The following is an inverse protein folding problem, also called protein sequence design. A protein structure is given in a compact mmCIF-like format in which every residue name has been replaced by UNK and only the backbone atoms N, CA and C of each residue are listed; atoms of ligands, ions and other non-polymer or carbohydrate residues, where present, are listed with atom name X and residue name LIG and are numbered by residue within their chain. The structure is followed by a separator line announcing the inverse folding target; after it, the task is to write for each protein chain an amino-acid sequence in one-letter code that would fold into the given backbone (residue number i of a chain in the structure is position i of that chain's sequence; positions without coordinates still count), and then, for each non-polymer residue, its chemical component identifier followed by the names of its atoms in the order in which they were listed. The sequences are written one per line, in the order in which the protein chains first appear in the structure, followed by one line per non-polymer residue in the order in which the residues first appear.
data_IF_766746891767
#
_entry.id   IF_766746891767
#
_cell.length_a   1.000
_cell.length_b   1.000
_cell.length_c   1.000
_cell.angle_alpha   90.00
_cell.angle_beta   90.00
_cell.angle_gamma   90.00
#
_symmetry.space_group_name_H-M   'P 1'
#
loop_
_entity.id
_entity.type
_entity.pdbx_description
1 polymer ?
#
# COMPACT_ATOMS: atom_id res chain seq x y z
N UNK A 1 -3.70 -14.75 -1.75
CA UNK A 1 -2.02 -14.56 -2.14
C UNK A 1 -1.53 -13.46 -2.67
N UNK A 2 -0.94 -11.92 -2.37
CA UNK A 2 -0.71 -11.11 -3.04
C UNK A 2 0.09 -11.43 -3.92
N UNK A 3 0.97 -10.59 -4.32
CA UNK A 3 1.86 -10.90 -5.92
C UNK A 3 3.39 -10.32 -4.98
N UNK A 4 3.06 -9.67 -3.87
CA UNK A 4 4.34 -9.26 -3.32
C UNK A 4 4.76 -9.58 -1.47
N UNK A 5 3.71 -10.01 -0.97
CA UNK A 5 3.84 -10.01 0.62
C UNK A 5 3.43 -11.37 0.88
N UNK A 6 3.97 -12.32 0.85
CA UNK A 6 3.21 -13.82 1.15
C UNK A 6 2.60 -13.68 2.90
N UNK A 7 1.59 -14.16 2.93
CA UNK A 7 0.75 -14.01 4.50
C UNK A 7 0.72 -15.56 5.43
N UNK A 8 1.16 -15.24 6.29
CA UNK A 8 1.52 -17.02 7.03
C UNK A 8 0.57 -16.79 8.45
N UNK A 9 -0.09 -17.87 8.06
CA UNK A 9 -1.49 -17.96 9.38
C UNK A 9 -0.98 -19.13 10.65
N UNK A 10 -0.02 -18.85 12.09
CA UNK A 10 0.16 -19.63 12.82
C UNK A 10 -1.04 -20.17 13.42
N UNK A 11 -1.68 -19.08 14.17
CA UNK A 11 -3.00 -19.35 14.73
C UNK A 11 -4.42 -18.60 14.11
N UNK A 12 -5.31 -18.86 13.41
CA UNK A 12 -6.14 -18.35 12.90
C UNK A 12 -7.45 -17.95 13.44
N UNK A 13 -7.71 -16.29 13.20
CA UNK A 13 -8.62 -15.96 14.16
C UNK A 13 -10.10 -16.45 13.77
N UNK A 14 -10.93 -15.88 15.14
CA UNK A 14 -12.04 -16.65 15.34
C UNK A 14 -13.44 -15.08 15.55
N UNK A 15 -14.77 -15.45 15.28
CA UNK A 15 -15.37 -14.14 15.97
C UNK A 15 -14.85 -13.24 17.21
N UNK A 16 -14.41 -14.37 18.06
CA UNK A 16 -13.89 -13.56 19.14
C UNK A 16 -12.54 -13.53 19.69
N UNK A 17 -11.67 -14.02 19.12
CA UNK A 17 -10.69 -14.14 19.06
C UNK A 17 -9.49 -13.94 18.28
N UNK A 18 -8.85 -13.24 18.27
CA UNK A 18 -7.48 -12.25 17.08
C UNK A 18 -6.72 -13.52 17.04
N UNK A 19 -6.08 -13.99 15.96
CA UNK A 19 -5.44 -15.04 15.54
C UNK A 19 -3.82 -14.04 15.72
N UNK A 20 -3.00 -14.90 15.17
CA UNK A 20 -1.41 -14.38 15.11
C UNK A 20 -0.99 -15.25 13.87
N UNK A 21 -0.29 -14.48 13.03
CA UNK A 21 0.07 -14.54 12.06
C UNK A 21 1.61 -13.57 11.47
N UNK A 22 1.91 -13.89 10.27
CA UNK A 22 2.96 -12.76 9.69
C UNK A 22 2.86 -12.69 8.54
N UNK A 23 3.38 -11.00 7.79
CA UNK A 23 3.66 -11.21 6.54
C UNK A 23 5.16 -10.50 6.21
N UNK A 24 5.31 -11.84 5.28
CA UNK A 24 6.86 -12.28 4.73
C UNK A 24 6.48 -11.40 3.70
N UNK A 25 7.56 -10.10 3.57
CA UNK A 25 7.86 -9.20 2.27
C UNK A 25 9.02 -9.87 1.22
N UNK A 26 8.36 -9.76 0.13
CA UNK A 26 9.28 -10.59 -0.73
C UNK A 26 10.00 -9.55 -1.60
N UNK A 27 11.02 -10.10 -2.62
CA UNK A 27 12.05 -9.44 -3.10
C UNK A 27 10.98 -8.96 -4.74
N UNK A 28 9.84 -9.86 -4.75
CA UNK A 28 8.97 -9.75 -5.86
C UNK A 28 8.41 -7.97 -6.18
N UNK A 29 8.04 -7.74 -7.18
CA UNK A 29 7.44 -7.10 -7.33
C UNK A 29 6.33 -6.78 -8.67
N UNK A 30 5.63 -6.00 -9.08
CA UNK A 30 4.67 -5.89 -9.67
C UNK A 30 4.11 -5.15 -10.81
N UNK A 31 3.59 -4.86 -11.62
CA UNK A 31 3.86 -3.57 -12.52
C UNK A 31 2.25 -4.16 -13.52
N UNK A 32 1.60 -3.07 -13.63
CA UNK A 32 0.43 -3.02 -14.74
C UNK A 32 -0.69 -3.92 -14.41
N UNK A 33 -0.31 -4.26 -12.95
CA UNK A 33 -1.64 -5.38 -12.64
C UNK A 33 -1.01 -6.69 -13.31
N UNK A 34 0.08 -7.07 -13.44
CA UNK A 34 0.44 -8.51 -14.09
C UNK A 34 0.60 -9.46 -13.47
N UNK A 35 1.10 -9.12 -11.80
CA UNK A 35 1.42 -10.06 -11.05
C UNK A 35 2.83 -9.88 -10.82
N UNK A 36 3.35 -11.26 -10.15
CA UNK A 36 5.03 -11.17 -10.15
C UNK A 36 5.62 -10.71 -11.61
N UNK A 37 6.65 -10.31 -11.36
CA UNK A 37 7.27 -9.77 -12.65
C UNK A 37 8.82 -11.22 -12.72
N UNK A 38 9.20 -11.85 -13.94
CA UNK A 38 10.34 -12.66 -14.29
C UNK A 38 11.88 -12.80 -13.16
N UNK A 39 11.78 -11.76 -12.64
CA UNK A 39 12.82 -11.26 -11.64
C UNK A 39 12.63 -10.68 -10.59
N UNK A 40 13.94 -10.54 -9.61
CA UNK A 40 13.20 -9.85 -8.50
C UNK A 40 14.24 -8.64 -8.04
N UNK A 41 14.06 -7.55 -7.34
CA UNK A 41 14.53 -6.31 -6.84
C UNK A 41 14.90 -6.81 -5.38
N UNK A 42 16.74 -7.10 -5.37
CA UNK A 42 17.37 -7.84 -4.53
C UNK A 42 16.57 -6.98 -2.57
N UNK A 43 16.61 -6.80 -2.06
CA UNK A 43 16.65 -6.11 -0.58
C UNK A 43 15.38 -5.43 -0.26
N UNK A 44 14.20 -5.87 -1.31
CA UNK A 44 13.41 -4.90 -1.56
C UNK A 44 12.15 -5.20 -0.14
N UNK A 45 12.39 -6.99 -0.26
CA UNK A 45 11.04 -7.08 0.91
C UNK A 45 11.70 -6.82 2.14
N UNK A 46 13.09 -6.45 2.31
CA UNK A 46 13.75 -6.45 3.79
C UNK A 46 13.13 -4.93 4.07
N UNK A 47 13.86 -4.12 3.01
CA UNK A 47 13.76 -2.16 2.69
C UNK A 47 12.24 -2.09 3.06
N UNK A 48 11.43 -2.59 2.66
CA UNK A 48 9.43 -2.58 3.01
C UNK A 48 8.93 -3.24 4.54
N UNK A 49 9.67 -4.16 4.76
CA UNK A 49 9.54 -4.76 6.50
C UNK A 49 10.28 -3.82 7.25
N UNK A 50 11.30 -3.62 7.15
CA UNK A 50 12.05 -2.08 8.07
C UNK A 50 11.14 -0.68 7.97
N UNK A 51 10.87 -0.43 6.72
CA UNK A 51 10.24 0.81 6.67
C UNK A 51 8.88 0.74 7.45
N UNK A 52 8.04 -0.37 7.18
CA UNK A 52 6.49 -1.02 7.62
C UNK A 52 6.59 -0.89 8.66
N UNK A 53 7.50 -1.64 9.45
CA UNK A 53 8.33 -2.18 11.04
C UNK A 53 8.39 -0.38 11.15
N UNK A 54 8.60 0.51 11.48
CA UNK A 54 9.23 1.49 11.48
C UNK A 54 8.16 2.40 11.83
N UNK A 55 7.63 2.66 10.77
CA UNK A 55 5.86 3.43 10.99
C UNK A 55 5.14 3.02 11.55
N UNK A 56 5.45 1.31 12.16
CA UNK A 56 4.12 0.78 12.92
C UNK A 56 4.38 1.22 14.50
N UNK A 57 6.08 1.19 15.07
CA UNK A 57 6.68 1.15 15.91
C UNK A 57 6.31 2.96 16.31
N UNK A 58 6.53 3.87 15.27
CA UNK A 58 6.11 5.33 15.53
C UNK A 58 4.70 5.65 15.81
N UNK A 59 3.90 5.25 15.08
CA UNK A 59 2.10 4.63 15.15
C UNK A 59 1.94 4.73 16.67
N UNK A 60 2.54 3.50 17.02
CA UNK A 60 2.43 3.26 18.75
C UNK A 60 2.73 4.02 19.50
N UNK A 61 3.56 4.82 19.45
CA UNK A 61 5.18 6.33 19.87
C UNK A 61 3.54 7.24 20.31
N UNK A 62 2.39 7.21 19.10
CA UNK A 62 1.56 7.99 18.78
C UNK A 62 0.52 8.08 19.52
N UNK A 63 0.45 6.75 19.96
CA UNK A 63 -0.94 6.28 20.45
C UNK A 63 -2.15 5.99 19.74
N UNK A 64 -1.45 5.56 18.32
CA UNK A 64 -2.53 5.72 17.09
C UNK A 64 -2.58 3.60 17.48
N UNK A 65 -3.75 2.82 17.55
CA UNK A 65 -3.33 1.26 17.70
C UNK A 65 -3.54 0.57 16.58
N UNK A 66 -2.74 -0.17 16.39
CA UNK A 66 -2.46 -1.01 14.70
C UNK A 66 -2.45 -2.91 15.64
N UNK A 67 -2.06 -3.16 14.14
CA UNK A 67 -2.44 -5.07 14.66
C UNK A 67 -0.58 -5.23 14.87
N UNK A 68 0.61 -4.81 14.99
CA UNK A 68 1.33 -5.05 14.96
C UNK A 68 1.87 -5.77 16.10
N UNK A 69 2.90 -6.91 15.70
CA UNK A 69 3.53 -7.35 17.04
C UNK A 69 4.71 -7.47 17.08
N UNK A 70 5.69 -6.69 16.21
CA UNK A 70 7.20 -6.51 16.37
C UNK A 70 7.67 -7.24 14.41
N UNK A 71 8.79 -7.52 14.47
CA UNK A 71 9.61 -8.37 13.40
C UNK A 71 9.81 -9.50 13.86
N UNK A 72 10.28 -10.72 13.08
CA UNK A 72 11.24 -11.94 13.32
C UNK A 72 12.19 -11.95 13.15
N UNK A 73 12.97 -12.04 14.13
CA UNK A 73 14.35 -12.14 14.07
C UNK A 73 14.58 -14.28 14.62
N UNK A 74 15.96 -14.50 13.69
CA UNK A 74 15.79 -16.54 14.03
C UNK A 74 14.41 -17.25 14.60
N UNK A 75 13.70 -16.97 14.48
CA UNK A 75 11.57 -17.35 14.89
C UNK A 75 11.31 -16.89 16.09
N UNK A 76 12.02 -15.66 16.51
CA UNK A 76 11.68 -14.71 17.64
C UNK A 76 10.80 -13.15 17.54
N UNK A 77 9.88 -12.96 18.03
CA UNK A 77 9.37 -11.87 17.92
C UNK A 77 10.04 -10.68 18.58
N UNK A 78 10.51 -9.34 17.90
CA UNK A 78 11.76 -8.48 18.57
C UNK A 78 11.48 -7.36 17.86
N UNK A 79 11.53 -5.96 18.64
CA UNK A 79 11.15 -4.90 18.50
C UNK A 79 12.11 -4.67 17.12
N UNK A 80 12.12 -3.59 16.40
CA UNK A 80 12.90 -3.25 15.21
C UNK A 80 13.92 -2.66 16.06
N UNK A 81 14.09 -1.48 16.60
CA UNK A 81 15.31 -1.22 16.89
C UNK A 81 16.24 -2.36 17.66
N UNK A 82 16.04 -3.56 18.00
CA UNK A 82 16.74 -4.56 18.95
C UNK A 82 17.63 -5.64 17.40
N UNK A 83 16.16 -5.82 16.57
CA UNK A 83 16.76 -6.41 15.27
C UNK A 83 17.96 -5.18 14.27
N UNK A 84 17.95 -4.58 13.99
CA UNK A 84 18.86 -3.56 13.82
C UNK A 84 20.24 -3.01 14.38
N UNK A 85 19.51 -3.28 15.63
CA UNK A 85 21.01 -3.23 16.31
C UNK A 85 21.98 -4.67 16.47
N UNK A 86 21.18 -5.47 16.55
CA UNK A 86 22.01 -7.12 16.17
C UNK A 86 22.33 -6.92 14.46
N UNK A 87 22.11 -5.88 13.69
CA UNK A 87 22.55 -5.39 12.27
C UNK A 87 21.80 -6.76 11.32
N UNK A 88 20.57 -6.95 11.52
CA UNK A 88 19.86 -7.34 11.17
C UNK A 88 18.51 -7.08 9.84
N UNK A 89 18.51 -6.82 8.38
CA UNK A 89 17.17 -5.76 8.32
C UNK A 89 16.27 -7.22 8.28
N UNK A 90 15.04 -6.68 8.89
CA UNK A 90 14.01 -7.75 8.93
C UNK A 90 13.27 -8.04 7.74
N UNK A 91 12.45 -9.32 7.10
CA UNK A 91 11.98 -9.17 6.24
C UNK A 91 10.39 -10.26 6.54
N UNK A 92 10.48 -10.35 7.88
CA UNK A 92 9.11 -10.68 8.71
C UNK A 92 8.57 -9.89 9.82
N UNK A 93 7.20 -9.63 9.42
CA UNK A 93 6.62 -8.95 10.32
C UNK A 93 5.76 -9.76 10.69
N UNK A 94 5.46 -9.55 12.16
CA UNK A 94 4.37 -10.80 12.98
C UNK A 94 2.90 -9.62 13.23
N UNK A 95 1.98 -10.51 12.99
CA UNK A 95 1.05 -9.40 13.48
C UNK A 95 0.06 -10.22 14.22
N UNK A 96 -1.54 -9.44 14.86
CA UNK A 96 -2.43 -9.67 15.41
C UNK A 96 -3.12 -10.14 14.42
N UNK A 97 -3.79 -11.37 14.13
CA UNK A 97 -4.68 -10.99 13.13
C UNK A 97 -6.70 -11.54 12.91
N UNK A 98 -7.13 -10.74 12.02
CA UNK A 98 -8.42 -10.58 12.40
C UNK A 98 -8.78 -10.94 11.54
N UNK A 99 -10.39 -11.55 11.39
CA UNK A 99 -11.29 -12.56 10.23
C UNK A 99 -11.48 -11.34 9.08
N UNK A 100 -11.14 -12.30 7.95
CA UNK A 100 -11.72 -11.90 6.22
C UNK A 100 -12.70 -13.15 6.01
N UNK A 101 -13.89 -12.84 6.30
CA UNK A 101 -14.88 -13.75 5.75
C UNK A 101 -15.18 -14.08 4.51
N UNK A 102 -15.22 -14.42 3.72
CA UNK A 102 -16.20 -14.47 2.17
C UNK A 102 -17.09 -13.49 2.10
N UNK A 103 -16.87 -12.81 0.89
CA UNK A 103 -17.94 -11.59 0.80
C UNK A 103 -18.91 -11.67 -0.01
N UNK A 104 -20.20 -12.80 -0.06
CA UNK A 104 -21.13 -13.22 -0.84
C UNK A 104 -21.45 -12.01 -2.19
N UNK A 105 -21.39 -13.27 -3.60
CA UNK A 105 -21.89 -11.85 -4.45
C UNK A 105 -23.73 -12.82 -4.71
N UNK A 106 -24.66 -12.01 -4.45
CA UNK A 106 -26.08 -12.77 -5.05
C UNK A 106 -26.85 -11.21 -5.64
N UNK A 107 -27.59 -11.81 -6.89
CA UNK A 107 -28.47 -11.04 -7.20
C UNK A 107 -28.35 -9.67 -7.65
N UNK A 108 -26.77 -9.63 -7.75
CA UNK A 108 -26.10 -8.09 -8.32
C UNK A 108 -25.49 -7.18 -7.31
N UNK A 109 -25.62 -7.44 -6.13
CA UNK A 109 -25.06 -6.73 -4.97
C UNK A 109 -24.05 -7.89 -4.07
N UNK A 110 -23.08 -7.05 -3.69
CA UNK A 110 -22.43 -7.68 -2.61
C UNK A 110 -23.39 -7.69 -1.15
N UNK A 111 -23.51 -8.89 -0.28
CA UNK A 111 -24.22 -9.03 0.51
C UNK A 111 -22.81 -8.77 1.94
N UNK A 112 -23.08 -7.41 2.80
CA UNK A 112 -22.21 -6.94 3.50
C UNK A 112 -23.35 -7.54 5.05
N UNK A 113 -24.53 -7.87 4.78
CA UNK A 113 -25.09 -7.86 6.01
C UNK A 113 -24.92 -9.45 5.91
N UNK A 114 -24.20 -10.21 5.33
CA UNK A 114 -23.74 -11.97 5.21
C UNK A 114 -22.16 -11.74 6.08
N UNK A 115 -21.01 -10.92 5.39
CA UNK A 115 -19.70 -11.05 6.08
C UNK A 115 -19.82 -9.99 7.09
N UNK A 116 -20.75 -8.86 7.69
CA UNK A 116 -20.76 -8.34 8.95
C UNK A 116 -21.29 -9.56 10.02
N UNK A 117 -22.29 -10.40 9.46
CA UNK A 117 -23.11 -11.71 10.37
C UNK A 117 -21.64 -12.88 10.76
N UNK A 118 -21.11 -13.05 9.87
CA UNK A 118 -19.96 -14.17 10.39
C UNK A 118 -19.03 -13.68 10.84
N UNK A 119 -18.47 -12.53 10.18
CA UNK A 119 -17.75 -11.61 11.37
C UNK A 119 -17.47 -11.62 13.05
N UNK A 120 -18.97 -11.38 13.52
CA UNK A 120 -19.21 -10.91 14.54
C UNK A 120 -18.47 -9.80 14.79
N UNK A 121 -17.69 -9.57 16.34
CA UNK A 121 -16.86 -8.43 16.68
C UNK A 121 -15.34 -8.11 16.10
N UNK A 122 -14.64 -9.11 15.63
CA UNK A 122 -13.73 -9.65 14.48
C UNK A 122 -13.38 -9.44 13.26
N UNK A 123 -13.21 -8.16 12.56
CA UNK A 123 -13.05 -8.56 11.09
C UNK A 123 -12.09 -7.37 10.67
N UNK A 124 -11.62 -7.76 9.41
CA UNK A 124 -10.79 -6.52 8.51
C UNK A 124 -11.94 -5.41 8.24
N UNK A 125 -12.22 -4.29 8.69
CA UNK A 125 -12.83 -3.31 7.50
C UNK A 125 -13.01 -3.63 6.17
N UNK A 126 -13.94 -3.61 5.16
CA UNK A 126 -13.56 -3.78 3.86
C UNK A 126 -13.97 -3.10 3.22
N UNK A 127 -13.52 -1.96 3.53
CA UNK A 127 -12.61 -0.67 3.30
C UNK A 127 -10.81 -0.36 2.81
N UNK A 128 -10.36 -0.20 1.64
CA UNK A 128 -9.66 0.88 1.63
C UNK A 128 -9.74 2.10 2.04
N UNK A 129 -8.93 3.06 2.90
CA UNK A 129 -9.29 4.26 3.18
C UNK A 129 -8.13 4.90 2.29
N UNK A 130 -7.89 6.11 1.59
CA UNK A 130 -7.15 7.04 0.97
C UNK A 130 -7.00 8.11 1.41
N UNK A 131 -5.98 8.64 1.82
CA UNK A 131 -5.65 9.67 1.88
C UNK A 131 -4.51 10.63 1.06
N UNK A 132 -4.93 11.70 0.84
CA UNK A 132 -4.59 12.42 -0.26
C UNK A 132 -4.05 13.85 0.32
N UNK A 133 -2.49 13.65 0.37
CA UNK A 133 -2.04 15.33 0.16
C UNK A 133 -1.56 16.16 -0.69
N UNK A 134 -1.74 15.76 -1.68
CA UNK A 134 -1.39 16.17 -3.02
C UNK A 134 -2.28 15.77 -4.19
N UNK A 135 -3.18 16.39 -5.57
CA UNK A 135 -3.68 15.65 -6.39
C UNK A 135 -2.99 15.78 -7.67
N UNK A 136 -1.94 15.10 -8.44
CA UNK A 136 -1.56 15.35 -9.49
C UNK A 136 -2.80 15.00 -10.49
N UNK A 137 -1.95 15.65 -11.83
CA UNK A 137 -2.90 15.73 -13.03
C UNK A 137 -3.43 14.19 -13.57
N UNK A 138 -2.69 13.30 -13.36
CA UNK A 138 -3.63 12.07 -13.61
C UNK A 138 -3.94 11.48 -12.26
N UNK A 139 -4.63 11.92 -10.99
CA UNK A 139 -5.22 11.30 -10.06
C UNK A 139 -6.99 11.08 -10.62
N UNK A 140 -6.94 10.05 -9.88
CA UNK A 140 -8.51 9.27 -10.66
C UNK A 140 -9.49 10.09 -9.57
N UNK A 141 -9.40 10.88 -9.01
CA UNK A 141 -9.72 12.15 -7.86
C UNK A 141 -10.60 13.20 -9.18
N UNK A 142 -10.19 13.34 -10.01
CA UNK A 142 -10.15 14.82 -10.44
C UNK A 142 -11.06 14.41 -12.24
N UNK A 143 -11.54 13.34 -12.46
CA UNK A 143 -12.49 12.67 -13.04
C UNK A 143 -13.78 12.35 -12.33
N UNK A 144 -13.43 12.33 -11.23
CA UNK A 144 -14.83 12.02 -10.24
C UNK A 144 -15.41 13.07 -9.59
N UNK A 145 -14.76 13.62 -9.53
CA UNK A 145 -14.78 15.38 -8.43
C UNK A 145 -14.77 16.19 -8.94
N UNK A 146 -15.16 17.73 -8.56
CA UNK A 146 -14.88 19.20 -8.76
C UNK A 146 -14.04 19.27 -7.34
N UNK A 147 -12.83 20.50 -7.72
CA UNK A 147 -12.43 21.01 -6.21
C UNK A 147 -12.89 21.48 -5.06
N UNK A 148 -14.54 22.09 -5.49
CA UNK A 148 -15.26 22.69 -4.06
C UNK A 148 -16.11 21.37 -3.81
N UNK A 149 -15.94 19.89 -4.41
CA UNK A 149 -16.57 19.13 -3.63
C UNK A 149 -15.70 18.56 -2.34
N UNK A 150 -14.52 18.96 -2.40
CA UNK A 150 -13.44 19.33 -1.40
C UNK A 150 -12.50 20.37 -0.17
N UNK A 151 -13.85 21.34 -0.67
CA UNK A 151 -13.44 22.60 0.09
C UNK A 151 -12.62 23.65 -0.62
N UNK A 152 -11.94 23.38 -1.91
CA UNK A 152 -11.28 23.93 -2.45
C UNK A 152 -11.66 25.20 -2.99
N UNK A 153 -10.99 26.71 -3.20
CA UNK A 153 -11.29 27.74 -3.68
C UNK A 153 -10.77 27.21 -5.28
N UNK A 154 -10.91 26.76 -5.86
CA UNK A 154 -10.86 26.60 -7.65
C UNK A 154 -12.09 26.28 -8.22
N UNK A 155 -12.33 26.70 -9.38
CA UNK A 155 -13.35 26.82 -10.36
C UNK A 155 -13.05 25.46 -11.03
N UNK A 156 -12.07 24.44 -11.39
CA UNK A 156 -11.76 23.55 -11.76
C UNK A 156 -10.26 22.56 -11.51
N UNK A 157 -10.57 21.56 -11.57
CA UNK A 157 -8.52 20.91 -11.55
C UNK A 157 -7.61 21.93 -12.46
N UNK A 158 -6.45 22.23 -12.14
CA UNK A 158 -5.69 23.03 -13.47
C UNK A 158 -4.70 21.89 -13.38
N UNK A 159 -4.43 22.32 -14.67
CA UNK A 159 -3.13 21.13 -15.13
C UNK A 159 -2.02 21.30 -14.91
N UNK A 160 -2.16 21.14 -13.44
CA UNK A 160 -0.85 21.13 -12.66
C UNK A 160 -0.98 20.59 -10.91
N UNK A 161 -0.39 20.29 -10.40
CA UNK A 161 0.04 19.38 -9.49
C UNK A 161 -0.77 20.49 -7.99
N UNK A 162 -2.06 19.95 -7.73
CA UNK A 162 -2.83 20.50 -6.20
C UNK A 162 -1.92 20.34 -5.12
N UNK A 163 -1.29 21.13 -4.10
CA UNK A 163 -1.07 20.56 -2.84
C UNK A 163 -2.42 20.82 -1.91
N UNK A 164 -2.33 19.88 -0.88
CA UNK A 164 -4.02 20.31 -0.01
C UNK A 164 -2.98 20.74 1.41
N UNK A 165 -3.87 22.07 1.63
CA UNK A 165 -3.77 21.99 3.10
C UNK A 165 -3.92 21.29 3.93
N UNK A 166 -5.00 20.94 4.22
CA UNK A 166 -6.11 19.80 4.72
C UNK A 166 -6.06 18.30 3.84
N UNK A 167 -5.56 17.18 4.53
CA UNK A 167 -5.53 15.81 3.01
C UNK A 167 -6.93 15.55 3.12
N UNK A 168 -7.53 15.16 2.01
CA UNK A 168 -8.59 14.47 1.59
C UNK A 168 -8.26 12.97 1.73
N UNK A 169 -9.30 12.51 2.14
CA UNK A 169 -9.73 11.28 3.03
C UNK A 169 -11.00 10.78 1.89
N UNK A 170 -10.68 9.66 0.90
CA UNK A 170 -11.72 9.04 0.26
C UNK A 170 -11.56 7.35 0.60
N UNK A 171 -13.08 6.61 0.68
CA UNK A 171 -12.68 5.42 0.67
C UNK A 171 -13.30 4.63 -0.56
N UNK A 172 -12.75 3.56 -1.01
CA UNK A 172 -12.90 2.57 -1.61
C UNK A 172 -13.23 1.55 -1.19
N UNK A 173 -13.79 0.26 -2.31
CA UNK A 173 -14.62 -1.02 -1.63
C UNK A 173 -13.79 -1.87 -1.22
N UNK A 174 -13.12 -2.80 -0.72
CA UNK A 174 -12.31 -3.65 -0.74
C UNK A 174 -13.42 -5.66 -0.85
N UNK A 175 -12.44 -6.17 -1.45
CA UNK A 175 -12.82 -7.60 -1.89
C UNK A 175 -14.58 -7.61 -2.71
N UNK A 176 -14.24 -6.71 -3.70
CA UNK A 176 -15.10 -6.90 -4.65
C UNK A 176 -14.29 -7.36 -5.37
N UNK A 177 -15.03 -7.44 -7.11
CA UNK A 177 -14.52 -8.01 -7.84
C UNK A 177 -13.44 -6.72 -8.72
N UNK A 178 -14.02 -5.78 -8.48
CA UNK A 178 -13.40 -4.35 -8.78
C UNK A 178 -13.25 -3.43 -7.87
N UNK A 179 -12.67 -2.95 -6.77
CA UNK A 179 -12.98 -1.76 -6.64
C UNK A 179 -13.42 -0.37 -6.80
N UNK A 180 -14.70 0.03 -5.79
CA UNK A 180 -14.99 1.32 -6.37
C UNK A 180 -15.13 2.41 -4.80
N UNK A 181 -14.96 4.01 -5.40
CA UNK A 181 -15.01 4.96 -4.82
C UNK A 181 -16.28 5.02 -4.24
N UNK A 182 -16.64 5.05 -2.74
CA UNK A 182 -17.60 5.26 -1.93
C UNK A 182 -17.79 6.73 -1.51
N UNK A 183 -19.37 6.94 -1.68
CA UNK A 183 -19.62 8.11 -0.74
C UNK A 183 -19.88 7.94 1.07
N UNK A 184 -19.73 9.20 1.58
CA UNK A 184 -19.40 8.64 3.04
C UNK A 184 -20.68 7.83 3.94
N UNK A 185 -21.60 7.84 3.15
CA UNK A 185 -23.00 7.50 3.78
C UNK A 185 -22.94 5.23 3.16
N UNK A 186 -22.24 5.40 2.07
CA UNK A 186 -22.40 3.94 1.46
C UNK A 186 -21.35 3.52 2.37
N UNK A 187 -19.55 3.91 2.57
CA UNK A 187 -18.52 3.62 3.17
C UNK A 187 -19.14 3.77 4.46
N UNK A 188 -19.74 4.00 5.70
CA UNK A 188 -20.80 3.60 6.79
C UNK A 188 -20.94 2.74 6.96
N UNK A 189 -21.92 2.40 5.78
CA UNK A 189 -22.89 1.09 5.70
C UNK A 189 -22.09 -0.38 5.30
N UNK A 190 -20.77 -0.37 5.20
CA UNK A 190 -20.24 -1.37 4.19
C UNK A 190 -18.96 -1.70 5.38
N UNK A 191 -18.37 -0.41 6.28
CA UNK A 191 -17.57 -0.11 7.66
C UNK A 191 -18.35 -1.02 8.67
N UNK A 192 -19.69 -1.32 8.40
CA UNK A 192 -20.52 -2.08 9.59
C UNK A 192 -20.74 -1.32 11.10
N UNK A 193 -19.77 -2.16 12.30
CA UNK A 193 -19.57 -1.94 13.35
C UNK A 193 -18.84 -0.65 13.57
N UNK A 194 -17.68 -0.46 12.54
CA UNK A 194 -16.32 0.40 12.36
C UNK A 194 -16.86 1.81 12.18
N UNK A 195 -17.14 2.73 13.08
CA UNK A 195 -17.72 3.86 12.50
C UNK A 195 -16.75 4.82 11.63
N UNK A 196 -17.81 5.27 10.16
CA UNK A 196 -16.60 6.22 9.04
C UNK A 196 -15.91 7.36 10.15
N UNK A 197 -16.66 7.79 11.02
CA UNK A 197 -15.93 9.07 11.34
C UNK A 197 -14.71 8.96 12.43
N UNK A 198 -14.87 8.02 13.14
CA UNK A 198 -13.28 7.05 13.84
C UNK A 198 -12.28 6.54 12.43
N UNK A 199 -12.68 6.14 11.81
CA UNK A 199 -12.30 5.64 10.38
C UNK A 199 -11.17 7.08 9.89
N UNK A 200 -12.06 8.11 9.29
CA UNK A 200 -11.40 9.19 9.01
C UNK A 200 -10.57 9.94 10.66
N UNK A 201 -10.68 9.89 11.27
CA UNK A 201 -10.13 10.31 12.41
C UNK A 201 -8.80 9.63 12.69
N UNK A 202 -8.94 8.01 12.34
CA UNK A 202 -7.71 7.58 12.42
C UNK A 202 -6.76 7.42 11.17
N UNK A 203 -7.37 7.40 9.78
CA UNK A 203 -6.33 7.89 8.49
C UNK A 203 -6.06 9.12 8.55
N UNK A 204 -6.57 10.39 9.27
CA UNK A 204 -6.15 11.28 9.45
C UNK A 204 -4.77 11.63 10.37
N UNK A 205 -4.48 10.60 11.31
CA UNK A 205 -3.68 10.51 12.49
C UNK A 205 -2.41 9.92 11.89
N UNK A 206 -2.83 8.93 11.03
CA UNK A 206 -1.59 8.32 10.91
C UNK A 206 -1.37 8.78 9.39
N UNK A 207 -2.08 9.33 8.43
CA UNK A 207 -1.10 10.26 7.26
C UNK A 207 -0.42 11.52 7.91
N UNK A 208 -0.98 11.93 8.86
CA UNK A 208 -0.11 13.19 9.62
C UNK A 208 1.37 12.59 10.47
N UNK A 209 1.41 11.36 10.93
CA UNK A 209 2.25 10.96 11.75
C UNK A 209 3.28 10.17 10.31
N UNK A 210 2.97 9.97 9.24
CA UNK A 210 4.00 9.61 8.15
C UNK A 210 4.10 10.61 7.57
N UNK A 211 3.48 11.60 7.23
CA UNK A 211 3.90 12.79 6.19
C UNK A 211 4.72 13.67 6.95
N UNK A 212 4.91 13.68 8.55
CA UNK A 212 5.80 14.29 9.30
C UNK A 212 7.21 13.46 9.56
N UNK A 213 6.98 12.53 9.65
CA UNK A 213 8.34 11.67 9.11
C UNK A 213 8.96 11.30 7.69
N UNK A 214 7.92 11.52 6.77
CA UNK A 214 8.85 11.17 5.20
C UNK A 214 9.21 13.07 5.27
N UNK A 215 8.65 14.37 5.65
CA UNK A 215 8.88 15.32 5.69
C UNK A 215 10.55 15.53 6.44
N UNK A 216 10.75 15.15 7.31
CA UNK A 216 12.37 14.43 8.02
C UNK A 216 13.27 14.32 7.32
N UNK A 217 12.61 13.22 6.65
CA UNK A 217 13.72 12.45 5.99
C UNK A 217 13.87 13.21 4.36
N UNK A 218 13.47 14.34 4.19
CA UNK A 218 13.41 15.35 2.68
C UNK A 218 12.75 14.81 1.92
N UNK A 219 11.66 13.85 2.15
CA UNK A 219 10.86 12.68 1.22
C UNK A 219 9.28 13.60 1.20
N UNK A 220 8.63 14.07 0.21
CA UNK A 220 7.53 14.46 -0.54
C UNK A 220 6.40 13.39 -0.07
N UNK A 221 5.16 13.18 0.99
CA UNK A 221 4.30 12.06 1.18
C UNK A 221 3.02 12.38 0.13
N UNK A 222 3.29 12.09 -0.91
CA UNK A 222 1.72 12.68 -1.95
C UNK A 222 0.62 12.21 -1.58
N UNK A 223 0.69 10.75 -1.58
CA UNK A 223 -0.62 10.22 -1.14
C UNK A 223 -0.37 8.77 -0.51
N UNK A 224 -1.26 8.18 0.28
CA UNK A 224 -1.35 6.86 1.00
C UNK A 224 -2.97 5.93 1.14
N UNK A 225 -2.73 4.73 1.27
CA UNK A 225 -3.50 4.05 2.14
C UNK A 225 -3.51 3.66 2.97
N UNK A 226 -4.59 2.94 3.88
CA UNK A 226 -4.16 2.53 5.08
C UNK A 226 -5.60 1.29 5.34
N UNK A 227 -5.24 0.41 5.39
CA UNK A 227 -7.31 -0.53 5.91
C UNK A 227 -6.30 -0.54 7.42
N UNK A 228 -7.88 -0.95 7.91
CA UNK A 228 -8.08 -0.95 9.27
C UNK A 228 -8.98 -2.44 9.83
N UNK A 229 -8.78 -3.12 11.09
CA UNK A 229 -9.62 -4.23 11.79
C UNK A 229 -10.31 -3.53 12.60
N UNK A 230 -11.69 -3.81 13.10
CA UNK A 230 -12.25 -4.02 14.29
C UNK A 230 -12.57 -5.14 14.92
N UNK A 231 -11.97 -4.95 16.05
CA UNK A 231 -11.96 -6.08 17.36
C UNK A 231 -12.85 -5.22 18.88
N UNK A 232 -13.61 -5.68 19.24
CA UNK A 232 -14.47 -5.37 20.54
C UNK A 232 -15.07 -4.29 20.58
N UNK A 233 -15.03 -3.43 19.64
CA UNK A 233 -15.24 -2.16 19.55
C UNK A 233 -13.94 -1.03 19.88
N UNK A 234 -13.06 -1.59 19.09
CA UNK A 234 -11.51 -1.15 19.14
C UNK A 234 -11.53 -0.75 17.67
N UNK A 235 -11.15 -0.22 16.84
CA UNK A 235 -10.68 0.28 15.65
C UNK A 235 -9.08 0.28 15.43
N UNK A 236 -7.70 -0.46 14.71
CA UNK A 236 -6.91 -0.91 14.68
C UNK A 236 -5.91 -0.40 13.23
N UNK A 237 -4.85 0.19 12.95
CA UNK A 237 -4.21 -0.25 11.54
C UNK A 237 -4.38 -1.52 11.69
N UNK A 238 -4.75 -2.11 10.31
CA UNK A 238 -4.19 -2.99 9.96
C UNK A 238 -2.73 -3.37 8.50
N UNK A 239 -2.86 -4.26 7.98
CA UNK A 239 -2.03 -4.44 6.52
C UNK A 239 -0.62 -3.96 6.71
N UNK A 240 -0.31 -2.89 6.06
CA UNK A 240 1.07 -2.19 6.11
C UNK A 240 0.82 -0.59 5.93
N UNK A 241 1.57 -0.02 7.03
CA UNK A 241 1.20 1.48 6.34
C UNK A 241 3.00 2.00 5.99
N UNK A 242 2.38 2.99 4.96
CA UNK A 242 3.69 4.03 4.67
C UNK A 242 4.69 3.52 3.92
N UNK A 243 4.79 2.25 3.80
CA UNK A 243 6.31 1.95 2.57
C UNK A 243 6.12 2.43 1.13
N UNK A 244 7.35 2.49 0.59
CA UNK A 244 7.55 3.03 -1.15
C UNK A 244 6.30 2.07 -2.38
N UNK A 245 5.79 1.07 -1.52
CA UNK A 245 5.19 0.09 -2.28
C UNK A 245 3.37 0.33 -2.03
N UNK A 246 3.22 0.90 -0.71
CA UNK A 246 1.52 1.29 -0.16
C UNK A 246 1.21 2.78 -0.85
N UNK A 247 2.46 3.90 -0.52
CA UNK A 247 2.14 5.53 -0.50
C UNK A 247 3.06 5.62 -1.67
N UNK A 248 2.60 7.06 -2.12
CA UNK A 248 3.58 7.23 -2.94
C UNK A 248 4.49 8.80 -2.33
N UNK A 249 5.62 8.47 -2.82
CA UNK A 249 6.60 9.59 -1.55
C UNK A 249 7.56 10.26 -3.04
N UNK A 250 8.04 11.07 -2.91
CA UNK A 250 8.99 11.84 -4.33
C UNK A 250 10.08 12.56 -3.90
N UNK A 251 11.12 12.47 -3.49
CA UNK A 251 12.44 12.98 -3.43
C UNK A 251 12.77 14.02 -4.57
N UNK A 252 12.99 15.29 -4.40
CA UNK A 252 13.34 16.26 -5.31
C UNK A 252 12.27 16.09 -7.03
N UNK A 253 10.94 15.91 -6.56
CA UNK A 253 10.09 15.32 -8.02
C UNK A 253 10.43 14.13 -8.29
N UNK A 254 11.05 13.66 -8.22
CA UNK A 254 11.21 11.70 -8.34
C UNK A 254 10.74 11.29 -7.33
N UNK A 255 9.57 10.32 -8.00
CA UNK A 255 9.05 9.06 -7.31
C UNK A 255 9.65 8.36 -6.83
N UNK A 256 9.82 7.47 -5.27
CA UNK A 256 10.78 6.41 -4.90
C UNK A 256 9.94 5.16 -4.25
N UNK A 257 9.74 4.76 -5.45
CA UNK A 257 9.24 3.94 -6.02
C UNK A 257 9.01 2.36 -7.29
N UNK A 258 8.67 1.76 -7.25
CA UNK A 258 8.31 0.63 -8.65
C UNK A 258 8.24 1.63 -9.68
N UNK A 259 7.61 3.01 -9.56
CA UNK A 259 6.76 3.91 -10.61
C UNK A 259 8.54 3.58 -11.79
N UNK A 260 9.67 3.86 -11.03
CA UNK A 260 10.90 3.68 -11.62
C UNK A 260 10.96 2.67 -12.77
N UNK A 261 10.75 1.16 -11.81
CA UNK A 261 11.03 -0.11 -12.99
C UNK A 261 9.48 -0.19 -13.99
N UNK A 262 8.58 0.91 -13.91
CA UNK A 262 7.22 0.58 -13.91
C UNK A 262 7.49 1.18 -15.34
N UNK A 263 8.06 2.17 -15.66
CA UNK A 263 8.45 4.15 -16.91
C UNK A 263 9.68 2.74 -17.61
N UNK A 264 10.32 2.45 -16.82
CA UNK A 264 11.42 1.49 -17.79
C UNK A 264 10.82 0.38 -18.63
N UNK A 265 9.73 -0.38 -18.26
CA UNK A 265 9.45 -1.67 -18.99
C UNK A 265 8.63 -0.71 -20.03
N UNK A 266 7.67 0.47 -19.51
CA UNK A 266 6.67 0.81 -20.55
C UNK A 266 7.60 1.99 -21.88
N UNK A 267 9.32 2.07 -21.50
CA UNK A 267 9.97 2.84 -22.36
C UNK A 267 10.82 1.42 -23.12
N UNK A 268 11.18 0.09 -23.27
CA UNK A 268 12.00 -0.82 -23.33
C UNK A 268 11.17 -2.14 -23.89
N UNK A 269 9.96 -2.42 -23.19
CA UNK A 269 9.33 -3.67 -23.36
C UNK A 269 7.47 -3.30 -23.94
N UNK A 270 8.08 -1.80 -24.69
CA UNK A 270 6.41 -1.50 -25.25
C UNK A 270 5.02 -2.66 -25.76
N UNK A 271 5.82 -3.47 -26.56
CA UNK A 271 5.16 -4.36 -27.35
C UNK A 271 4.26 -4.93 -26.46
N UNK A 272 5.06 -5.26 -25.12
CA UNK A 272 4.22 -6.11 -24.17
C UNK A 272 3.31 -5.36 -23.21
N UNK A 273 3.85 -3.99 -22.93
CA UNK A 273 2.83 -2.81 -22.49
C UNK A 273 1.32 -2.55 -23.26
N UNK A 274 1.51 -2.57 -24.81
CA UNK A 274 0.18 -2.49 -25.39
C UNK A 274 -0.32 -3.84 -25.48
N UNK A 275 -0.05 -4.73 -25.58
CA UNK A 275 -0.66 -5.95 -25.35
C UNK A 275 -1.04 -6.60 -24.08
N UNK A 276 -0.47 -6.26 -23.13
CA UNK A 276 -1.56 -5.60 -21.80
C UNK A 276 -2.54 -5.09 -21.78
N UNK A 277 -2.66 -3.66 -22.39
CA UNK A 277 -3.77 -2.55 -22.47
C UNK A 277 -4.38 -3.71 -23.46
N UNK A 278 -4.82 -3.59 -24.94
CA UNK A 278 -5.29 -4.55 -25.68
C UNK A 278 -6.03 -6.04 -24.97
N UNK A 279 -5.29 -6.78 -23.89
CA UNK A 279 -5.94 -7.83 -23.09
C UNK A 279 -7.00 -7.33 -22.37
N UNK A 280 -6.47 -6.09 -21.64
CA UNK A 280 -7.52 -5.56 -20.73
C UNK A 280 -8.70 -5.05 -21.56
N UNK A 281 -8.95 -4.39 -22.45
CA UNK A 281 -9.68 -3.65 -23.09
C UNK A 281 -10.60 -4.56 -23.92
N UNK A 282 -10.13 -5.93 -24.28
CA UNK A 282 -10.73 -6.94 -24.63
C UNK A 282 -11.62 -7.65 -23.39
N UNK A 283 -10.57 -8.29 -22.54
CA UNK A 283 -11.63 -8.64 -21.64
C UNK A 283 -13.02 -8.19 -20.66
N UNK A 284 -13.17 -6.50 -20.77
CA UNK A 284 -13.80 -5.46 -20.70
C UNK A 284 -15.30 -6.04 -21.77
N UNK A 285 -14.45 -6.14 -22.57
CA UNK A 285 -15.60 -5.83 -23.98
C UNK A 285 -16.38 -7.76 -23.81
N UNK A 286 -15.69 -8.50 -23.49
CA UNK A 286 -15.86 -9.87 -23.68
C UNK A 286 -16.71 -10.25 -22.20
N UNK A 287 -16.49 -9.53 -21.05
CA UNK A 287 -16.86 -9.80 -19.80
C UNK A 287 -15.96 -11.15 -18.91
N UNK A 288 -14.80 -11.04 -19.40
CA UNK A 288 -13.82 -11.82 -19.04
C UNK A 288 -13.23 -11.16 -17.46
N UNK A 289 -12.70 -12.39 -16.46
CA UNK A 289 -12.27 -11.95 -15.34
C UNK A 289 -10.98 -11.68 -15.67
N UNK A 290 -10.29 -12.82 -16.31
CA UNK A 290 -9.11 -13.48 -16.54
C UNK A 290 -8.61 -12.92 -18.06
N UNK A 291 -7.91 -11.80 -17.57
CA UNK A 291 -7.68 -10.20 -19.32
C UNK A 291 -6.02 -11.24 -19.15
N UNK A 292 -5.43 -11.97 -18.15
CA UNK A 292 -4.31 -12.57 -18.75
C UNK A 292 -3.94 -13.35 -19.54
N UNK A 293 -5.12 -14.33 -19.68
CA UNK A 293 -5.41 -15.46 -20.65
C UNK A 293 -5.26 -14.87 -21.96
N UNK A 294 -5.92 -13.01 -22.48
CA UNK A 294 -6.14 -13.19 -23.38
C UNK A 294 -4.92 -12.64 -23.66
N UNK A 295 -3.59 -12.36 -23.16
CA UNK A 295 -1.98 -11.44 -23.51
C UNK A 295 -1.08 -12.50 -23.91
N UNK A 296 -1.09 -12.63 -25.36
CA UNK A 296 -0.08 -13.55 -25.62
C UNK A 296 1.51 -12.94 -25.77
N UNK A 297 1.71 -12.08 -24.51
CA UNK A 297 2.99 -11.48 -24.83
C UNK A 297 3.66 -11.85 -23.21
N UNK A 298 4.37 -12.21 -22.84
CA UNK A 298 5.36 -11.57 -21.30
C UNK A 298 6.03 -10.94 -21.16
N UNK A 299 6.55 -10.10 -20.30
CA UNK A 299 7.42 -9.54 -19.97
C UNK A 299 8.49 -10.26 -20.23
N UNK A 300 9.67 -9.79 -20.35
CA UNK A 300 11.47 -10.13 -20.52
C UNK A 300 11.97 -9.59 -18.72
N UNK A 301 13.28 -10.41 -18.35
CA UNK A 301 13.85 -9.75 -17.31
C UNK A 301 14.49 -8.85 -17.62
N UNK A 302 14.55 -7.73 -16.45
CA UNK A 302 15.14 -6.85 -16.52
C UNK A 302 16.98 -7.26 -16.45
N UNK A 303 17.33 -6.39 -16.92
CA UNK A 303 19.36 -6.69 -16.98
C UNK A 303 19.24 -5.93 -15.53
N UNK A 304 20.87 -6.76 -14.66
CA UNK A 304 20.97 -6.57 -13.55
C UNK A 304 21.12 -5.08 -12.95
N UNK A 305 21.81 -4.46 -13.55
CA UNK A 305 21.73 -2.85 -13.37
C UNK A 305 20.78 -2.32 -13.12
N UNK A 306 20.12 -2.76 -13.93
CA UNK A 306 18.45 -1.91 -13.87
C UNK A 306 18.15 -1.93 -12.62
N UNK A 307 18.12 -3.36 -11.82
CA UNK A 307 17.33 -4.04 -10.69
C UNK A 307 18.41 -3.58 -9.65
N UNK A 308 19.79 -2.94 -9.68
CA UNK A 308 20.64 -2.75 -8.81
C UNK A 308 20.39 -1.23 -8.51
N UNK A 309 19.89 -0.16 -10.03
CA UNK A 309 19.14 0.97 -9.50
C UNK A 309 17.71 0.91 -8.89
N UNK A 310 17.34 -0.02 -8.86
CA UNK A 310 15.77 0.08 -8.29
C UNK A 310 15.94 -0.39 -6.75
N UNK A 311 17.11 -1.17 -6.63
CA UNK A 311 17.46 -2.10 -5.58
C UNK A 311 17.95 -0.70 -4.47
N UNK A 312 18.66 0.27 -5.08
CA UNK A 312 19.60 1.11 -4.66
C UNK A 312 18.76 2.28 -3.88
N UNK A 313 17.19 2.37 -4.72
CA UNK A 313 16.51 3.45 -4.96
C UNK A 313 15.65 3.13 -3.52
N UNK A 314 15.20 2.00 -3.36
CA UNK A 314 14.71 1.40 -1.98
C UNK A 314 15.01 1.44 -0.70
N UNK A 315 16.32 0.63 -0.94
CA UNK A 315 17.46 0.91 0.29
C UNK A 315 17.94 2.30 0.75
N UNK A 316 18.19 2.68 -0.05
CA UNK A 316 18.55 4.20 0.48
C UNK A 316 17.71 5.23 0.23
N UNK A 317 16.39 4.79 0.09
CA UNK A 317 14.79 5.74 0.42
C UNK A 317 14.55 5.31 2.11
N UNK A 318 14.55 3.76 2.00
CA UNK A 318 14.63 3.62 3.46
C UNK A 318 15.74 4.07 4.23
N UNK A 319 17.14 3.86 4.42
CA UNK A 319 17.88 4.18 4.95
C UNK A 319 17.76 5.89 5.68
N UNK A 320 17.24 6.80 4.51
CA UNK A 320 17.01 8.22 4.63
C UNK A 320 15.56 8.37 5.55
N UNK A 321 14.80 7.74 5.47
CA UNK A 321 13.76 7.55 5.87
C UNK A 321 13.54 6.72 7.41
N UNK A 322 14.38 6.18 7.68
CA UNK A 322 14.80 5.75 9.54
C UNK A 322 15.56 6.29 9.82
N UNK A 323 16.61 7.16 9.04
CA UNK A 323 17.92 7.94 9.36
C UNK A 323 18.54 7.04 10.11
N UNK A 324 18.81 5.74 9.72
CA UNK A 324 19.64 4.80 10.06
C UNK A 324 20.86 4.20 8.96
N UNK A 325 21.78 3.54 8.79
CA UNK A 325 22.76 2.48 7.85
C UNK A 325 21.39 1.34 7.90
N UNK A 326 20.65 1.33 7.58
CA UNK A 326 20.05 -0.63 7.85
C UNK A 326 21.11 -1.21 6.81
N UNK A 327 20.71 -0.56 5.40
CA UNK A 327 21.24 -1.26 3.93
C UNK A 327 22.69 -0.76 3.45
N UNK A 328 23.71 -1.38 3.06
CA UNK A 328 24.46 -1.09 2.36
C UNK A 328 24.39 -0.34 0.85
N UNK A 329 24.21 1.25 0.82
CA UNK A 329 23.36 1.77 -0.24
C UNK A 329 23.88 2.91 -0.59
N UNK A 330 23.62 3.51 -1.80
CA UNK A 330 24.26 4.79 -1.73
C UNK A 330 23.43 6.14 -0.77
N UNK A 331 24.03 6.80 -1.16
CA UNK A 331 22.63 8.11 -0.48
C UNK A 331 21.67 8.47 -1.44
N UNK A 332 20.22 8.72 -0.68
CA UNK A 332 19.17 9.33 -1.66
C UNK A 332 18.96 9.97 -3.03
N UNK A 333 20.11 11.47 -2.87
CA UNK A 333 20.27 12.01 -3.94
C UNK A 333 21.12 10.91 -5.04
N UNK A 334 22.16 10.64 -4.51
CA UNK A 334 22.76 8.95 -5.85
C UNK A 334 21.71 8.33 -6.54
N UNK A 335 21.32 7.67 -5.70
CA UNK A 335 20.48 6.54 -6.02
C UNK A 335 18.83 7.32 -6.79
N UNK A 336 18.45 8.82 -6.30
CA UNK A 336 17.75 9.10 -7.57
C UNK A 336 18.37 9.89 -8.84
N UNK A 337 19.49 10.50 -8.41
CA UNK A 337 20.29 10.37 -9.96
C UNK A 337 20.20 9.38 -10.53
N UNK A 338 20.59 8.25 -10.37
CA UNK A 338 21.05 7.26 -11.02
C UNK A 338 19.32 6.29 -11.50
N UNK A 339 17.82 6.10 -10.63
CA UNK A 339 17.24 6.66 -11.04
C UNK A 339 16.33 6.93 -12.78
N UNK A 340 17.15 8.66 -12.34
CA UNK A 340 16.70 9.27 -13.54
C UNK A 340 17.34 9.21 -14.70
N UNK A 341 18.71 8.89 -14.51
CA UNK A 341 19.62 8.17 -15.73
C UNK A 341 18.50 7.01 -16.72
N UNK A 342 18.16 5.99 -15.92
CA UNK A 342 17.41 4.86 -16.59
C UNK A 342 16.27 5.26 -17.82
#
# INVERSE_FOLDING_TARGET
MTSVKEFRVDEPATADQLGRGSFVFTDDYSVFDWGKMPDEIPDKGASLCTMGAFNFELLEENHVPTHYEGVVVDGEVVELGDALAAGVAPDEMSISLTQVPDLPFDGGSYDYDAYHAEAGQNYLVPLEIVFRNRVPVGSSLRSRTDPSDHGLDLDSWPDEVVELDEPIVEYSTKYEEQDRYLDPADADEIAGRADIDRLDELARAVNHVVTEQAADAGLVHEDGKIECLYYEGEIRVADVVGTFDENRFSYDDQQVSKEVVRQYHKRTQSEWVAAVGDAKDRADEEGVADWKSLCDRQPEPLDEDVLGVARDLYCAGTNAYVAADVFDAPSLDAAVAAARDL
#
